data_IF_107301776169
#
_entry.id   IF_107301776169
#
_cell.length_a   1.000
_cell.length_b   1.000
_cell.length_c   1.000
_cell.angle_alpha   90.00
_cell.angle_beta   90.00
_cell.angle_gamma   90.00
#
_symmetry.space_group_name_H-M   'P 1'
#
loop_
_entity.id
_entity.type
_entity.pdbx_description
1 polymer ?
#
# COMPACT_ATOMS: atom_id res chain seq x y z
N UNK A 1 0.39 -7.61 25.06
CA UNK A 1 -1.08 -7.76 23.70
C UNK A 1 -0.68 -7.08 22.42
N UNK A 2 -0.70 -5.71 22.53
CA UNK A 2 -1.04 -4.56 21.52
C UNK A 2 0.47 -4.77 20.94
N UNK A 3 1.49 -3.83 21.62
CA UNK A 3 2.59 -4.22 21.13
C UNK A 3 3.31 -5.57 20.37
N UNK A 4 2.71 -6.55 21.16
CA UNK A 4 3.43 -7.71 20.14
C UNK A 4 2.41 -7.98 18.61
N UNK A 5 1.07 -7.81 18.61
CA UNK A 5 0.13 -7.09 17.13
C UNK A 5 0.80 -6.67 16.76
N UNK A 6 1.21 -5.21 17.06
CA UNK A 6 1.93 -4.08 16.39
C UNK A 6 3.31 -4.90 15.43
N UNK A 7 4.34 -4.62 16.40
CA UNK A 7 5.50 -5.11 15.86
C UNK A 7 5.30 -6.54 14.72
N UNK A 8 4.58 -7.29 15.35
CA UNK A 8 4.30 -8.38 14.28
C UNK A 8 3.39 -7.78 12.59
N UNK A 9 2.35 -7.05 12.94
CA UNK A 9 1.95 -6.21 11.70
C UNK A 9 3.10 -5.54 10.94
N UNK A 10 3.71 -5.16 11.63
CA UNK A 10 4.80 -3.82 10.86
C UNK A 10 5.88 -5.29 10.10
N UNK A 11 6.58 -6.25 11.16
CA UNK A 11 7.38 -7.00 10.41
C UNK A 11 6.97 -7.59 8.96
N UNK A 12 5.55 -8.51 9.19
CA UNK A 12 4.52 -8.48 7.87
C UNK A 12 4.48 -7.70 6.77
N UNK A 13 4.44 -6.66 7.37
CA UNK A 13 3.90 -5.54 6.11
C UNK A 13 5.45 -5.57 5.20
N UNK A 14 6.50 -5.45 6.59
CA UNK A 14 7.94 -5.35 5.76
C UNK A 14 8.07 -6.22 4.72
N UNK A 15 7.91 -7.31 5.37
CA UNK A 15 7.97 -8.64 4.61
C UNK A 15 7.59 -8.55 3.52
N UNK A 16 6.27 -7.92 3.50
CA UNK A 16 5.07 -8.51 2.18
C UNK A 16 6.18 -7.16 1.32
N UNK A 17 6.45 -6.10 1.74
CA UNK A 17 7.40 -4.91 0.83
C UNK A 17 8.62 -5.96 0.22
N UNK A 18 9.37 -6.57 0.71
CA UNK A 18 10.77 -7.09 0.18
C UNK A 18 10.44 -8.51 -0.55
N UNK A 19 8.96 -9.03 -0.41
CA UNK A 19 8.22 -10.16 -1.51
C UNK A 19 8.25 -9.28 -2.35
N UNK A 20 7.23 -8.56 -2.45
CA UNK A 20 6.87 -7.34 -3.71
C UNK A 20 7.95 -7.08 -4.68
N UNK A 21 9.19 -6.75 -4.31
CA UNK A 21 10.66 -6.15 -4.67
C UNK A 21 11.22 -7.07 -5.40
N UNK A 22 11.27 -8.53 -5.05
CA UNK A 22 11.76 -9.90 -5.61
C UNK A 22 10.49 -10.13 -5.98
N UNK A 23 9.47 -9.88 -6.92
CA UNK A 23 8.21 -10.64 -7.05
C UNK A 23 8.01 -11.75 -7.03
N UNK A 24 8.28 -12.18 -5.17
CA UNK A 24 7.90 -13.56 -4.98
C UNK A 24 6.33 -13.64 -4.58
N UNK A 25 5.50 -15.03 -4.47
CA UNK A 25 3.94 -15.05 -4.70
C UNK A 25 4.43 -15.14 -3.19
N UNK A 26 5.13 -15.53 -2.26
CA UNK A 26 4.93 -15.51 -0.83
C UNK A 26 4.60 -14.14 -0.19
N UNK A 27 4.75 -12.97 -1.01
CA UNK A 27 4.72 -11.69 -0.55
C UNK A 27 2.84 -11.75 0.13
N UNK A 28 2.23 -11.99 -1.09
CA UNK A 28 0.64 -11.61 -0.50
C UNK A 28 0.23 -12.56 0.72
N UNK A 29 0.68 -13.96 1.16
CA UNK A 29 0.08 -14.12 2.40
C UNK A 29 1.06 -13.01 3.38
N UNK A 30 2.12 -12.88 3.54
CA UNK A 30 2.60 -12.13 4.37
C UNK A 30 1.91 -10.38 4.81
N UNK A 31 1.23 -10.09 3.63
CA UNK A 31 0.52 -8.80 3.50
C UNK A 31 -1.02 -8.77 3.92
N UNK A 32 -1.46 -10.31 4.20
CA UNK A 32 -2.60 -10.48 4.52
C UNK A 32 -2.83 -10.67 6.26
N UNK A 33 -1.38 -11.54 6.54
CA UNK A 33 -1.26 -11.87 7.77
C UNK A 33 -1.09 -10.40 8.71
N UNK A 34 -0.08 -9.54 7.82
CA UNK A 34 -0.20 -8.23 8.64
C UNK A 34 -1.48 -7.35 8.64
N UNK A 35 -2.45 -7.63 7.82
CA UNK A 35 -3.54 -6.44 7.40
C UNK A 35 -4.60 -7.28 8.53
N UNK A 36 -4.40 -8.46 8.63
CA UNK A 36 -5.00 -8.66 9.80
C UNK A 36 -4.90 -8.88 11.38
N UNK A 37 -3.74 -8.70 11.17
CA UNK A 37 -2.99 -8.44 12.54
C UNK A 37 -3.25 -6.61 13.10
N UNK A 38 -3.23 -5.88 11.76
CA UNK A 38 -3.70 -4.50 12.19
C UNK A 38 -5.18 -3.96 12.36
N UNK A 39 -5.82 -5.27 11.69
CA UNK A 39 -7.16 -5.13 12.11
C UNK A 39 -7.74 -5.45 12.81
N UNK A 40 -6.87 -6.43 13.67
CA UNK A 40 -7.60 -7.19 15.00
C UNK A 40 -7.38 -5.76 15.93
N UNK A 41 -5.79 -5.44 16.10
CA UNK A 41 -5.03 -3.71 17.12
C UNK A 41 -6.15 -2.69 16.90
N UNK A 42 -6.58 -2.37 15.84
CA UNK A 42 -7.20 -1.34 15.31
C UNK A 42 -8.75 -1.40 16.08
N UNK A 43 -9.52 -2.19 15.84
CA UNK A 43 -10.86 -2.90 16.41
C UNK A 43 -10.43 -2.44 18.00
N UNK A 44 -9.79 -3.76 18.45
CA UNK A 44 -9.27 -3.57 19.69
C UNK A 44 -9.17 -2.06 20.66
N UNK A 45 -8.88 -1.28 19.73
CA UNK A 45 -8.63 -0.06 20.10
C UNK A 45 -9.83 1.12 19.60
N UNK A 46 -10.69 0.91 19.40
CA UNK A 46 -12.44 1.33 19.00
C UNK A 46 -11.79 2.34 17.56
N UNK A 47 -10.84 1.95 16.85
CA UNK A 47 -10.61 2.60 15.43
C UNK A 47 -11.17 1.58 14.47
N UNK A 48 -12.45 1.55 14.67
CA UNK A 48 -13.24 1.07 13.42
C UNK A 48 -12.94 1.36 11.72
N UNK A 49 -12.38 2.53 11.75
CA UNK A 49 -12.59 2.73 10.48
C UNK A 49 -10.92 2.63 9.98
N UNK A 50 -9.92 2.07 10.75
CA UNK A 50 -8.98 1.90 10.68
C UNK A 50 -8.50 0.32 10.50
N UNK A 51 -9.65 -0.56 11.32
CA UNK A 51 -9.75 -1.52 11.02
C UNK A 51 -10.37 -1.67 9.62
N UNK A 52 -11.29 -1.19 9.53
CA UNK A 52 -12.28 -1.27 7.92
C UNK A 52 -11.07 -1.50 6.73
N UNK A 53 -10.05 -0.35 7.07
CA UNK A 53 -9.30 -0.05 5.98
C UNK A 53 -8.25 -1.65 5.86
N UNK A 54 -7.78 -1.90 6.76
CA UNK A 54 -6.66 -2.97 6.48
C UNK A 54 -7.92 -4.53 6.57
N UNK A 55 -8.91 -4.80 6.56
CA UNK A 55 -9.72 -5.54 5.87
C UNK A 55 -9.56 -5.46 4.37
N UNK A 56 -9.92 -4.12 4.19
CA UNK A 56 -10.05 -4.18 2.72
C UNK A 56 -8.82 -4.47 1.66
N UNK A 57 -7.58 -3.66 2.68
CA UNK A 57 -6.41 -4.33 2.03
C UNK A 57 -5.59 -5.96 2.53
N UNK A 58 -6.61 -6.50 3.01
CA UNK A 58 -6.44 -8.33 3.36
C UNK A 58 -7.54 -8.59 2.51
N UNK A 59 -8.37 -8.54 1.87
CA UNK A 59 -9.35 -8.75 0.38
C UNK A 59 -8.51 -8.43 -0.66
N UNK A 60 -7.09 -7.31 -0.90
CA UNK A 60 -6.61 -6.82 -1.62
C UNK A 60 -5.28 -8.07 -1.81
N UNK A 61 -5.00 -8.34 -0.82
CA UNK A 61 -3.78 -9.22 -0.74
C UNK A 61 -4.56 -10.86 -1.22
N UNK A 62 -5.42 -11.13 -0.64
CA UNK A 62 -6.26 -12.30 -1.30
C UNK A 62 -6.31 -12.39 -2.91
N UNK A 63 -7.08 -11.30 -3.32
CA UNK A 63 -7.25 -10.99 -5.10
C UNK A 63 -5.89 -10.89 -5.51
N UNK A 64 -4.70 -10.50 -5.21
CA UNK A 64 -3.42 -10.43 -5.53
C UNK A 64 -2.81 -11.30 -5.53
N UNK A 65 -3.34 -12.43 -4.67
CA UNK A 65 -2.25 -13.84 -4.43
C UNK A 65 -3.08 -14.57 -5.33
N UNK A 66 -4.50 -15.06 -5.57
CA UNK A 66 -5.74 -15.70 -6.46
C UNK A 66 -4.61 -15.22 -7.91
N UNK A 67 -4.42 -13.99 -8.32
CA UNK A 67 -4.13 -13.43 -9.62
C UNK A 67 -2.20 -13.70 -10.08
N UNK A 68 -2.14 -13.90 -9.10
CA UNK A 68 -1.09 -14.07 -9.23
C UNK A 68 -0.31 -15.97 -9.54
N UNK A 69 -0.81 -16.37 -8.31
CA UNK A 69 -1.05 -18.06 -8.96
C UNK A 69 -1.51 -18.68 -10.23
N UNK A 70 -2.52 -17.88 -10.63
CA UNK A 70 -2.90 -18.36 -12.27
C UNK A 70 -1.44 -17.65 -13.22
N UNK A 71 -0.66 -16.78 -12.81
CA UNK A 71 0.34 -16.63 -14.08
C UNK A 71 1.66 -17.06 -13.48
N UNK A 72 1.92 -18.21 -12.33
CA UNK A 72 2.83 -18.71 -11.89
C UNK A 72 4.11 -19.18 -12.43
N UNK A 73 3.79 -19.82 -13.54
CA UNK A 73 4.42 -20.63 -15.09
C UNK A 73 4.84 -19.32 -15.69
N UNK A 74 4.53 -18.60 -16.16
CA UNK A 74 4.56 -17.19 -16.67
C UNK A 74 5.85 -16.45 -16.34
N UNK A 75 7.21 -15.70 -17.40
CA UNK A 75 8.04 -15.43 -16.52
C UNK A 75 7.53 -13.82 -16.16
N UNK A 76 7.32 -13.48 -15.02
CA UNK A 76 6.75 -12.59 -14.26
C UNK A 76 7.11 -11.16 -15.09
N UNK A 77 6.07 -11.24 -15.88
CA UNK A 77 6.31 -9.95 -17.15
C UNK A 77 5.68 -8.48 -16.22
N UNK A 78 6.55 -7.44 -16.27
CA UNK A 78 6.29 -6.34 -15.60
C UNK A 78 5.75 -4.90 -17.10
N UNK A 79 4.01 -4.61 -16.72
CA UNK A 79 3.86 -3.37 -17.66
C UNK A 79 4.15 -2.25 -17.33
N UNK A 80 3.80 -1.21 -17.99
CA UNK A 80 3.70 0.12 -17.90
C UNK A 80 2.16 0.40 -17.62
N UNK A 81 1.54 0.84 -16.80
CA UNK A 81 0.15 1.29 -16.10
C UNK A 81 0.02 1.86 -17.75
N UNK A 82 -1.22 1.95 -18.51
CA UNK A 82 -2.02 2.25 -19.39
C UNK A 82 -3.20 2.96 -18.60
N UNK A 83 -3.97 3.82 -19.44
CA UNK A 83 -4.78 4.65 -19.17
C UNK A 83 -4.35 5.69 -18.01
N UNK A 84 -3.57 6.45 -17.75
CA UNK A 84 -3.13 6.87 -16.01
C UNK A 84 -3.76 8.08 -15.88
N UNK A 85 -4.30 8.49 -17.23
CA UNK A 85 -5.32 10.01 -16.47
C UNK A 85 -6.43 9.51 -15.92
N UNK A 86 -7.08 8.27 -16.72
CA UNK A 86 -8.56 7.51 -16.13
C UNK A 86 -8.16 7.41 -14.35
N UNK A 87 -7.25 6.55 -14.08
CA UNK A 87 -6.77 6.70 -13.03
C UNK A 87 -5.87 7.60 -12.02
N UNK A 88 -5.69 8.84 -12.83
CA UNK A 88 -5.39 9.93 -11.45
C UNK A 88 -7.00 10.59 -11.49
N UNK A 89 -7.89 10.63 -12.31
CA UNK A 89 -9.38 10.95 -12.01
C UNK A 89 -9.89 10.22 -11.14
N UNK A 90 -10.15 8.80 -11.36
CA UNK A 90 -10.55 7.87 -10.07
C UNK A 90 -9.96 8.22 -8.93
N UNK A 91 -8.89 8.37 -8.80
CA UNK A 91 -8.11 8.99 -7.55
C UNK A 91 -8.57 10.56 -6.68
N UNK A 92 -8.59 11.68 -7.59
CA UNK A 92 -9.44 12.49 -7.69
C UNK A 92 -10.80 12.56 -6.78
N UNK A 93 -11.75 11.49 -7.36
CA UNK A 93 -12.80 11.61 -7.42
C UNK A 93 -13.18 10.83 -5.36
N UNK A 94 -11.99 10.16 -5.61
CA UNK A 94 -12.49 9.01 -4.10
C UNK A 94 -11.58 9.79 -3.18
N UNK A 95 -10.63 10.40 -3.38
CA UNK A 95 -10.29 11.66 -2.36
C UNK A 95 -11.11 12.58 -2.38
N UNK A 96 -11.94 13.15 -3.09
CA UNK A 96 -12.72 14.02 -2.31
C UNK A 96 -14.09 13.82 -2.02
N UNK A 97 -14.55 12.51 -2.49
CA UNK A 97 -15.82 11.75 -1.96
C UNK A 97 -15.65 11.50 -0.37
N UNK A 98 -14.38 10.44 0.21
CA UNK A 98 -13.75 10.59 1.08
C UNK A 98 -13.58 11.40 2.39
N UNK A 99 -12.57 12.32 1.79
CA UNK A 99 -12.16 13.51 2.10
C UNK A 99 -13.62 14.49 2.69
N UNK A 100 -14.61 14.77 1.72
CA UNK A 100 -15.53 15.37 2.61
C UNK A 100 -16.28 13.84 3.50
N UNK A 101 -16.40 13.12 3.61
CA UNK A 101 -17.17 12.36 4.00
C UNK A 101 -15.84 12.22 5.36
N UNK A 102 -14.89 11.93 5.66
CA UNK A 102 -14.04 12.07 6.60
C UNK A 102 -14.28 13.40 7.21
N UNK A 103 -14.42 14.65 6.95
CA UNK A 103 -14.76 15.82 7.44
C UNK A 103 -15.91 16.30 7.89
N UNK A 104 -16.87 15.49 7.53
CA UNK A 104 -17.96 15.71 8.01
C UNK A 104 -18.48 14.60 9.01
N UNK A 105 -17.58 13.89 9.21
CA UNK A 105 -17.69 12.67 10.50
C UNK A 105 -16.78 12.37 11.14
N UNK A 106 -15.76 13.40 11.25
CA UNK A 106 -14.62 13.18 12.11
C UNK A 106 -13.56 14.60 12.32
N UNK A 107 -12.96 14.95 13.67
CA UNK A 107 -12.37 16.26 13.92
C UNK A 107 -10.73 15.91 12.90
N UNK A 108 -10.59 14.80 11.99
CA UNK A 108 -8.97 14.98 11.40
C UNK A 108 -9.12 15.99 11.03
N UNK A 109 -8.29 16.66 11.42
CA UNK A 109 -6.94 18.49 10.82
C UNK A 109 -6.74 18.46 9.43
N UNK A 110 -6.67 17.01 8.51
CA UNK A 110 -6.40 16.87 7.35
C UNK A 110 -6.73 15.38 6.80
N UNK A 111 -8.63 16.10 6.47
CA UNK A 111 -9.00 14.71 6.29
C UNK A 111 -9.15 14.28 4.52
N UNK A 112 -8.38 15.21 3.84
CA UNK A 112 -8.18 15.28 2.15
C UNK A 112 -6.64 14.86 1.86
N UNK A 113 -5.73 14.90 3.01
CA UNK A 113 -4.42 14.23 3.04
C UNK A 113 -4.74 13.00 3.14
N UNK A 114 -5.31 12.33 4.25
CA UNK A 114 -5.64 10.96 4.35
C UNK A 114 -6.29 10.35 3.72
N UNK A 115 -7.30 10.99 2.74
CA UNK A 115 -8.15 10.36 2.08
C UNK A 115 -7.34 10.05 0.66
N UNK A 116 -5.99 11.25 0.39
CA UNK A 116 -5.51 10.68 -0.99
C UNK A 116 -4.83 10.00 -0.33
N UNK A 117 -3.58 9.41 0.95
CA UNK A 117 -3.13 8.41 0.97
C UNK A 117 -3.97 7.37 0.79
N UNK A 118 -5.11 7.07 1.00
CA UNK A 118 -5.80 6.41 0.59
C UNK A 118 -5.89 5.67 -0.53
N UNK A 119 -6.56 6.54 -1.09
CA UNK A 119 -6.97 6.85 -2.65
C UNK A 119 -5.65 6.06 -3.63
N UNK A 120 -4.93 6.75 -3.02
CA UNK A 120 -3.27 6.86 -4.07
C UNK A 120 -2.96 5.37 -3.83
N UNK A 121 -2.81 4.97 -2.62
CA UNK A 121 -2.46 3.32 -2.16
C UNK A 121 -4.07 2.37 -2.35
N UNK A 122 -4.52 2.35 -2.64
CA UNK A 122 -5.62 1.23 -3.75
C UNK A 122 -5.30 1.08 -5.04
N UNK A 123 -5.19 2.72 -5.57
CA UNK A 123 -4.68 3.00 -6.75
C UNK A 123 -3.36 1.59 -7.05
N UNK A 124 -2.09 2.16 -6.47
CA UNK A 124 -0.80 1.23 -5.91
C UNK A 124 -0.84 -0.16 -6.17
N UNK A 125 -2.00 -0.56 -4.96
CA UNK A 125 -1.52 -2.02 -4.85
C UNK A 125 -3.01 -2.65 -6.33
N UNK A 126 -3.80 -1.95 -6.66
CA UNK A 126 -4.14 -2.53 -7.92
C UNK A 126 -3.07 -2.64 -9.14
N UNK A 127 -2.56 -1.81 -9.47
CA UNK A 127 -1.21 -1.56 -10.01
C UNK A 127 -0.22 -2.68 -9.93
N UNK A 128 -0.05 -2.92 -8.81
CA UNK A 128 0.95 -3.82 -8.32
C UNK A 128 0.49 -5.25 -8.32
N UNK A 129 -1.05 -5.52 -8.35
CA UNK A 129 -1.65 -7.03 -8.68
C UNK A 129 -1.38 -6.85 -9.88
N UNK A 130 -1.42 -6.38 -10.75
CA UNK A 130 -1.60 -6.38 -12.09
C UNK A 130 -0.04 -6.14 -12.70
N UNK A 131 0.70 -6.38 -11.87
CA UNK A 131 2.36 -6.48 -12.27
C UNK A 131 3.17 -5.08 -12.94
N UNK A 132 2.06 -3.61 -12.30
CA UNK A 132 2.59 -2.24 -13.43
C UNK A 132 3.71 -1.79 -12.79
N UNK A 133 4.99 -1.17 -13.49
CA UNK A 133 5.55 -1.05 -13.04
C UNK A 133 5.49 0.86 -11.91
N UNK A 134 4.80 1.12 -12.62
CA UNK A 134 3.84 2.71 -12.25
C UNK A 134 3.54 2.66 -10.42
N UNK A 135 3.19 1.34 -10.22
CA UNK A 135 2.69 1.41 -8.65
C UNK A 135 4.04 1.73 -7.55
N UNK A 136 5.65 1.30 -7.93
CA UNK A 136 6.40 2.01 -7.06
C UNK A 136 5.98 3.73 -7.18
N UNK A 137 6.17 4.14 -8.24
CA UNK A 137 6.01 5.87 -8.19
C UNK A 137 5.01 6.38 -7.34
N UNK A 138 3.52 6.19 -7.03
CA UNK A 138 2.82 6.05 -5.82
C UNK A 138 3.48 5.65 -5.11
N UNK A 139 4.15 4.65 -4.71
CA UNK A 139 4.61 4.23 -3.14
C UNK A 139 5.43 4.76 -2.76
N UNK A 140 6.34 5.36 -3.67
CA UNK A 140 7.19 6.62 -3.20
C UNK A 140 6.83 8.02 -2.79
N UNK A 141 5.51 8.63 -3.44
CA UNK A 141 4.91 9.57 -3.44
C UNK A 141 4.16 9.46 -1.89
N UNK A 142 3.26 8.17 -2.38
CA UNK A 142 2.75 7.78 -0.38
C UNK A 142 3.49 8.12 0.58
N UNK A 143 4.19 7.39 0.12
CA UNK A 143 5.19 7.42 1.11
C UNK A 143 5.94 8.44 2.13
N UNK A 144 6.44 9.34 0.82
CA UNK A 144 6.90 10.72 1.18
C UNK A 144 5.66 11.40 2.04
N UNK A 145 4.50 11.78 1.34
CA UNK A 145 3.32 12.45 2.53
C UNK A 145 3.27 11.62 3.87
N UNK A 146 3.26 10.76 3.66
CA UNK A 146 3.10 9.71 4.85
C UNK A 146 4.22 10.21 5.89
N UNK A 147 5.88 10.14 5.79
CA UNK A 147 6.46 10.95 6.64
C UNK A 147 6.31 12.15 7.08
N UNK A 148 6.20 12.88 6.19
CA UNK A 148 5.78 14.39 6.32
C UNK A 148 4.33 14.25 7.39
N UNK A 149 3.11 14.02 7.39
CA UNK A 149 2.11 13.40 7.53
C UNK A 149 2.43 13.20 9.47
N UNK A 150 2.84 12.71 9.47
CA UNK A 150 3.50 11.45 10.81
C UNK A 150 4.24 12.35 11.87
N UNK A 151 5.21 13.22 11.14
CA UNK A 151 6.47 14.08 11.98
C UNK A 151 5.18 15.16 12.22
N UNK A 152 4.16 15.94 11.14
CA UNK A 152 3.34 17.17 11.93
C UNK A 152 2.53 16.53 12.71
N UNK A 153 2.07 15.02 13.14
CA UNK A 153 1.18 14.46 14.15
C UNK A 153 2.01 13.98 15.29
N UNK A 154 3.26 14.63 15.36
CA UNK A 154 4.31 13.83 16.61
C UNK A 154 4.34 12.22 16.28
N UNK A 155 4.07 11.51 15.44
CA UNK A 155 4.50 10.19 15.14
C UNK A 155 5.74 9.82 14.94
N UNK A 156 6.41 10.32 15.68
CA UNK A 156 8.04 9.63 15.13
C UNK A 156 8.32 8.24 14.64
N UNK A 157 7.66 7.28 15.54
CA UNK A 157 8.30 5.94 14.59
C UNK A 157 7.00 5.71 13.81
N UNK A 158 5.80 6.17 13.65
CA UNK A 158 5.25 5.63 12.21
C UNK A 158 5.85 6.56 10.71
N UNK A 159 6.58 7.70 10.77
CA UNK A 159 7.74 8.74 10.54
C UNK A 159 8.34 7.52 10.14
N UNK A 160 9.76 6.82 10.77
CA UNK A 160 10.25 6.65 10.49
C UNK A 160 10.25 4.85 9.90
N UNK A 161 9.14 4.79 10.21
CA UNK A 161 8.61 2.89 9.47
C UNK A 161 7.94 3.37 7.85
N UNK A 162 7.52 4.63 7.64
CA UNK A 162 7.19 5.36 6.53
C UNK A 162 8.40 5.62 5.55
N UNK A 163 9.53 6.21 6.41
CA UNK A 163 10.97 6.48 5.39
C UNK A 163 11.72 5.33 5.27
N UNK A 164 11.52 4.05 6.12
CA UNK A 164 11.96 2.87 5.73
C UNK A 164 11.21 2.36 4.20
N UNK A 165 9.64 2.38 4.39
CA UNK A 165 9.54 2.16 2.94
C UNK A 165 9.45 3.52 1.94
N UNK A 166 9.68 4.38 2.21
CA UNK A 166 10.43 5.07 1.05
C UNK A 166 11.29 4.91 0.19
N UNK A 167 12.08 4.35 0.91
CA UNK A 167 13.68 4.02 0.58
C UNK A 167 13.10 2.29 -0.42
N UNK A 168 12.51 1.93 0.70
CA UNK A 168 12.26 0.48 0.01
C UNK A 168 11.31 0.67 -1.49
N UNK A 169 10.96 1.52 -1.52
CA UNK A 169 10.27 1.69 -2.87
C UNK A 169 11.25 2.28 -3.88
N UNK A 170 12.28 2.66 -3.50
CA UNK A 170 13.19 2.96 -5.05
C UNK A 170 13.85 1.73 -4.98
N UNK A 171 14.55 1.05 -4.70
CA UNK A 171 14.78 -0.75 -4.62
C UNK A 171 13.71 -1.29 -4.91
N UNK A 172 12.10 -1.33 -5.30
CA UNK A 172 11.17 -1.78 -5.87
C UNK A 172 11.11 -1.27 -7.50
N UNK A 173 11.20 0.13 -7.38
CA UNK A 173 11.43 0.39 -8.91
C UNK A 173 12.51 0.10 -9.60
N UNK A 174 13.79 0.26 -8.64
CA UNK A 174 14.68 -0.35 -9.54
C UNK A 174 14.92 -1.80 -10.18
N UNK A 175 14.11 -2.84 -9.68
CA UNK A 175 14.17 -3.96 -9.79
C UNK A 175 13.19 -4.47 -10.67
N UNK A 176 11.98 -3.84 -10.86
CA UNK A 176 10.69 -4.10 -11.98
C UNK A 176 11.36 -3.41 -12.59
N UNK A 177 12.47 -2.14 -12.78
CA UNK A 177 12.62 -1.66 -14.10
C UNK A 177 13.89 -2.59 -14.50
N UNK A 178 14.65 -3.00 -14.27
CA UNK A 178 15.32 -4.02 -14.81
C UNK A 178 14.54 -5.11 -15.29
N UNK A 179 13.74 -5.93 -14.97
CA UNK A 179 12.76 -6.63 -15.40
C UNK A 179 12.10 -6.38 -16.44
N UNK A 180 11.93 -5.44 -16.79
CA UNK A 180 11.11 -4.49 -17.75
C UNK A 180 11.75 -4.48 -18.52
N UNK A 181 13.17 -3.92 -18.56
CA UNK A 181 14.00 -3.26 -19.39
C UNK A 181 14.23 -4.80 -20.17
N UNK A 182 14.40 -5.76 -19.73
CA UNK A 182 15.22 -7.23 -20.34
C UNK A 182 13.77 -7.75 -21.07
N UNK A 183 13.16 -7.17 -20.42
CA UNK A 183 11.39 -8.13 -21.61
C UNK A 183 11.26 -7.46 -22.63
N UNK A 184 11.90 -6.17 -22.79
CA UNK A 184 11.53 -5.19 -24.31
C UNK A 184 12.98 -5.16 -24.97
N UNK A 185 13.91 -6.09 -24.46
CA UNK A 185 15.53 -6.55 -25.78
C UNK A 185 15.16 -7.77 -26.54
#
# INVERSE_FOLDING_TARGET
MFLALEIASALFNVGFVVGMINQRMWAWPMGLIGCLAAAVMFESSQLHAEAFLNVLYAALAIYGWVTWQDNSQAMMVVHRAQKRVWWGLAAIIMTLALGWAMKAQTSNPLPFVDAGIFSLSVIATLWQIGKRLDNWHLWIVINAISVWLCINRGLYVYAGYSALLFAMSFSGLRSWRSVHEAQSN
#
